data_IF_560231251695
#
_entry.id   IF_560231251695
#
_cell.length_a   1.000
_cell.length_b   1.000
_cell.length_c   1.000
_cell.angle_alpha   90.00
_cell.angle_beta   90.00
_cell.angle_gamma   90.00
#
_symmetry.space_group_name_H-M   'P 1'
#
loop_
_entity.id
_entity.type
_entity.pdbx_description
1 polymer ?
#
# COMPACT_ATOMS: atom_id res chain seq x y z
N UNK A 1 -6.47 17.32 1.83
CA UNK A 1 -5.14 18.03 2.68
C UNK A 1 -5.12 18.78 2.06
N UNK A 2 -4.87 20.50 2.79
CA UNK A 2 -4.32 21.68 2.48
C UNK A 2 -2.90 21.31 3.06
N UNK A 3 -1.49 21.08 2.77
CA UNK A 3 -0.59 20.87 3.79
C UNK A 3 -0.34 22.57 3.19
N UNK A 4 0.81 23.23 3.92
CA UNK A 4 1.71 24.28 3.77
C UNK A 4 3.26 24.14 3.93
N UNK A 5 3.99 23.92 2.91
CA UNK A 5 4.82 23.89 2.80
C UNK A 5 5.81 25.05 1.97
N UNK A 6 7.13 25.88 2.78
CA UNK A 6 7.20 26.51 2.01
C UNK A 6 6.64 28.06 1.18
N UNK A 7 5.62 28.26 2.31
CA UNK A 7 5.03 29.14 1.87
C UNK A 7 3.47 28.90 1.06
N UNK A 8 3.83 27.90 0.52
CA UNK A 8 2.39 27.49 -0.69
C UNK A 8 1.33 26.46 -0.08
N UNK A 9 0.88 26.67 -0.45
CA UNK A 9 -0.58 25.35 -0.51
C UNK A 9 -1.08 24.19 -1.27
N UNK A 10 -0.50 23.58 -0.97
CA UNK A 10 -0.33 21.83 -1.23
C UNK A 10 -1.83 21.62 -1.05
N UNK A 11 -2.78 21.34 -2.43
CA UNK A 11 -3.62 20.65 -2.42
C UNK A 11 -3.51 19.17 -2.30
N UNK A 12 -3.77 18.27 -1.79
CA UNK A 12 -3.80 16.58 -1.88
C UNK A 12 -5.12 16.69 -3.26
N UNK A 13 -5.06 16.12 -4.18
CA UNK A 13 -6.00 15.64 -4.70
C UNK A 13 -6.59 13.98 -5.31
N UNK A 14 -7.49 13.44 -6.03
CA UNK A 14 -7.59 12.37 -5.82
C UNK A 14 -7.20 12.06 -7.41
N UNK A 15 -6.71 10.94 -7.62
CA UNK A 15 -6.05 10.78 -8.94
C UNK A 15 -7.56 9.90 -9.60
N UNK A 16 -7.95 8.96 -9.47
CA UNK A 16 -9.11 8.41 -9.37
C UNK A 16 -10.09 9.58 -10.51
N UNK A 17 -10.04 11.01 -9.86
CA UNK A 17 -11.04 12.21 -10.30
C UNK A 17 -10.05 13.06 -11.52
N UNK A 18 -8.94 12.80 -11.22
CA UNK A 18 -7.89 13.79 -12.30
C UNK A 18 -7.85 12.69 -13.53
N UNK A 19 -7.94 11.60 -13.50
CA UNK A 19 -7.28 10.67 -14.29
C UNK A 19 -7.93 11.26 -16.17
N UNK A 20 -7.01 11.47 -16.84
CA UNK A 20 -7.36 12.23 -18.03
C UNK A 20 -7.61 11.25 -18.93
N UNK A 21 -8.33 11.20 -19.91
CA UNK A 21 -9.02 10.56 -21.13
C UNK A 21 -7.91 10.30 -22.06
N UNK A 22 -8.42 8.85 -22.32
CA UNK A 22 -7.17 8.43 -23.20
C UNK A 22 -6.31 9.05 -24.34
N UNK A 23 -4.93 9.29 -23.82
CA UNK A 23 -4.33 9.94 -24.89
C UNK A 23 -2.73 9.76 -25.00
N UNK A 24 -1.82 10.39 -25.54
CA UNK A 24 -0.72 10.25 -25.18
C UNK A 24 -0.14 11.20 -23.82
N UNK A 25 0.27 10.94 -22.50
CA UNK A 25 0.57 11.15 -21.50
C UNK A 25 1.81 11.46 -21.90
N UNK A 26 2.06 12.50 -21.09
CA UNK A 26 3.51 13.75 -21.01
C UNK A 26 3.30 14.29 -19.79
N UNK A 27 4.53 14.10 -19.26
CA UNK A 27 4.72 14.58 -17.39
C UNK A 27 4.23 16.44 -17.72
N UNK A 28 4.55 16.91 -18.75
CA UNK A 28 4.49 18.51 -19.01
C UNK A 28 2.87 18.64 -19.14
N UNK A 29 2.22 17.64 -19.97
CA UNK A 29 1.03 18.22 -20.14
C UNK A 29 -0.51 17.89 -19.10
N UNK A 30 0.31 16.76 -18.05
CA UNK A 30 -0.77 16.15 -16.76
C UNK A 30 -0.38 17.40 -16.05
N UNK A 31 0.77 18.00 -15.70
CA UNK A 31 1.10 19.27 -15.11
C UNK A 31 0.15 20.74 -15.48
N UNK A 32 0.07 20.39 -16.52
CA UNK A 32 -0.73 21.74 -16.86
C UNK A 32 -2.18 21.78 -16.98
N UNK A 33 -2.57 20.16 -17.46
CA UNK A 33 -4.20 19.74 -17.20
C UNK A 33 -4.77 19.56 -15.25
N UNK A 34 -3.72 19.09 -14.39
CA UNK A 34 -4.12 19.47 -13.03
C UNK A 34 -4.11 21.23 -12.66
N UNK A 35 -2.92 21.86 -13.34
CA UNK A 35 -3.15 23.04 -12.71
C UNK A 35 -4.28 24.23 -13.40
N UNK A 36 -4.47 23.54 -14.66
CA UNK A 36 -5.72 24.25 -15.14
C UNK A 36 -7.54 23.48 -13.88
N UNK A 37 -7.50 22.39 -13.89
CA UNK A 37 -8.55 21.72 -12.64
C UNK A 37 -7.95 22.90 -11.48
N UNK A 38 -7.02 22.89 -10.98
CA UNK A 38 -7.01 23.49 -9.45
C UNK A 38 -7.52 24.78 -9.93
N UNK A 39 -7.09 25.67 -10.73
CA UNK A 39 -7.45 27.13 -11.36
C UNK A 39 -8.67 27.32 -11.17
N UNK A 40 -9.44 26.73 -11.78
CA UNK A 40 -11.21 26.24 -11.85
C UNK A 40 -11.74 25.82 -11.03
N UNK A 41 -11.08 25.32 -9.55
CA UNK A 41 -11.94 24.80 -8.53
C UNK A 41 -12.41 23.02 -8.36
N UNK A 42 -12.16 22.68 -9.80
CA UNK A 42 -12.36 21.81 -9.89
C UNK A 42 -11.93 20.60 -9.06
N UNK A 43 -10.63 20.66 -8.86
CA UNK A 43 -9.98 19.68 -7.34
C UNK A 43 -11.22 20.04 -6.60
N UNK A 44 -11.35 18.80 -6.09
CA UNK A 44 -12.07 18.42 -4.81
C UNK A 44 -10.77 18.09 -4.08
N UNK A 45 -10.68 18.53 -2.72
CA UNK A 45 -9.52 18.21 -2.03
C UNK A 45 -9.56 16.79 -1.30
N UNK A 46 -8.70 16.21 -1.76
CA UNK A 46 -8.74 14.34 -1.51
C UNK A 46 -8.94 14.44 0.06
N UNK A 47 -10.00 13.76 0.45
CA UNK A 47 -10.08 13.54 2.89
C UNK A 47 -9.28 12.52 2.63
N UNK A 48 -8.21 13.21 4.21
CA UNK A 48 -6.78 13.12 4.62
C UNK A 48 -7.45 12.80 6.17
N UNK A 49 -7.51 11.48 6.85
CA UNK A 49 -7.53 11.47 7.82
C UNK A 49 -7.33 11.89 9.27
N UNK A 50 -7.89 12.98 10.10
CA UNK A 50 -7.15 13.25 11.32
C UNK A 50 -5.86 12.67 11.77
N UNK A 51 -4.99 12.96 12.42
CA UNK A 51 -3.46 12.76 12.66
C UNK A 51 -3.71 10.60 13.45
N UNK A 52 -4.32 10.78 14.51
CA UNK A 52 -5.44 10.26 14.97
C UNK A 52 -5.37 8.44 14.49
N UNK A 53 -6.25 8.91 13.67
CA UNK A 53 -6.42 7.93 12.35
C UNK A 53 -5.90 7.36 11.75
N UNK A 54 -4.96 8.19 11.49
CA UNK A 54 -3.59 7.96 10.91
C UNK A 54 -2.69 6.73 11.19
N UNK A 55 -2.09 7.42 12.62
CA UNK A 55 -1.27 7.07 13.45
C UNK A 55 -1.73 5.13 13.91
N UNK A 56 -3.55 5.16 14.01
CA UNK A 56 -4.16 3.67 13.76
C UNK A 56 -3.85 2.93 12.85
N UNK A 57 -4.02 3.78 11.44
CA UNK A 57 -4.15 2.84 10.20
C UNK A 57 -2.41 2.48 10.31
N UNK A 58 -1.42 3.39 10.39
CA UNK A 58 -0.29 2.94 10.58
C UNK A 58 0.26 1.56 11.40
N UNK A 59 -0.40 1.69 12.36
CA UNK A 59 -0.30 0.41 13.09
C UNK A 59 -0.72 -0.83 12.59
N UNK A 60 -2.48 -0.93 11.94
CA UNK A 60 -2.85 -2.04 11.91
C UNK A 60 -2.34 -2.44 10.08
N UNK A 61 -1.17 -1.32 8.96
CA UNK A 61 -0.99 -1.48 8.19
C UNK A 61 0.36 -1.98 8.19
N UNK A 62 1.06 -1.69 9.39
CA UNK A 62 2.22 -2.89 9.87
C UNK A 62 2.24 -4.28 10.56
N UNK A 63 0.85 -4.09 11.05
CA UNK A 63 0.49 -5.50 11.48
C UNK A 63 0.42 -6.32 10.30
N UNK A 64 -0.34 -6.24 9.38
CA UNK A 64 -0.42 -6.77 8.15
C UNK A 64 0.55 -7.08 7.08
N UNK A 65 1.81 -6.10 6.88
CA UNK A 65 3.11 -6.01 6.99
C UNK A 65 3.67 -7.60 7.38
N UNK A 66 4.05 -7.25 8.31
CA UNK A 66 4.29 -8.59 9.55
C UNK A 66 3.28 -9.97 9.17
N UNK A 67 2.55 -10.08 9.12
CA UNK A 67 1.95 -11.52 9.01
C UNK A 67 1.82 -11.68 7.04
N UNK A 68 2.12 -10.72 6.41
CA UNK A 68 2.80 -10.98 4.58
C UNK A 68 4.05 -11.52 5.11
N UNK A 69 4.78 -11.01 5.62
CA UNK A 69 6.58 -11.62 5.40
C UNK A 69 6.26 -12.88 6.80
N UNK A 70 5.63 -12.94 7.05
CA UNK A 70 5.47 -14.24 7.83
C UNK A 70 4.88 -15.24 6.77
N UNK A 71 3.72 -14.87 6.05
CA UNK A 71 3.03 -15.95 5.25
C UNK A 71 4.65 -16.26 3.87
N UNK A 72 5.24 -15.38 3.55
CA UNK A 72 5.98 -15.04 2.47
C UNK A 72 6.98 -16.00 3.03
N UNK A 73 7.11 -16.47 4.12
CA UNK A 73 8.86 -16.61 4.67
C UNK A 73 8.42 -18.67 5.24
N UNK A 74 7.28 -18.61 5.45
CA UNK A 74 6.51 -20.29 5.53
C UNK A 74 6.62 -20.42 4.07
N UNK A 75 6.35 -20.06 3.05
CA UNK A 75 6.27 -20.60 1.72
C UNK A 75 7.99 -20.65 1.23
N UNK A 76 8.43 -20.04 1.71
CA UNK A 76 9.99 -20.17 0.95
C UNK A 76 10.56 -21.61 1.68
N UNK A 77 10.06 -21.65 3.31
CA UNK A 77 10.24 -22.74 3.88
C UNK A 77 9.77 -24.41 3.04
N UNK A 78 8.42 -23.91 2.48
CA UNK A 78 7.87 -25.17 1.88
C UNK A 78 7.96 -25.64 0.59
N UNK A 79 8.61 -24.64 0.35
CA UNK A 79 9.44 -24.58 -1.09
C UNK A 79 10.49 -25.06 -1.18
N UNK A 80 11.75 -25.02 -0.31
CA UNK A 80 12.87 -25.64 0.34
C UNK A 80 12.56 -26.89 0.36
N UNK A 81 12.13 -27.56 1.03
CA UNK A 81 11.24 -28.80 1.65
C UNK A 81 11.05 -29.87 0.13
N UNK A 82 9.85 -29.32 -0.46
CA UNK A 82 9.09 -29.56 -1.81
C UNK A 82 10.51 -30.23 -3.03
N UNK A 83 11.45 -29.22 -2.86
CA UNK A 83 12.61 -29.29 -3.41
C UNK A 83 13.25 -30.58 -3.26
N UNK A 84 13.35 -30.43 -1.81
CA UNK A 84 14.44 -31.77 -0.90
C UNK A 84 13.33 -33.41 -1.15
N UNK A 85 12.03 -33.39 -1.54
CA UNK A 85 11.06 -34.70 -1.75
C UNK A 85 10.75 -35.11 -0.90
N UNK A 86 11.09 -33.88 0.40
CA UNK A 86 9.92 -34.09 1.57
C UNK A 86 8.81 -33.63 1.29
N UNK A 87 7.62 -34.43 1.63
CA UNK A 87 6.13 -34.18 1.32
C UNK A 87 5.62 -33.65 2.35
N UNK A 88 6.09 -32.51 3.34
CA UNK A 88 5.57 -31.84 4.99
C UNK A 88 4.07 -31.97 4.98
N UNK A 89 3.70 -31.10 3.26
CA UNK A 89 2.06 -30.39 2.90
C UNK A 89 0.77 -32.08 3.97
N UNK A 90 1.78 -33.04 3.65
CA UNK A 90 0.78 -34.09 4.25
C UNK A 90 0.13 -34.56 5.06
N UNK A 91 1.46 -33.85 6.22
CA UNK A 91 1.52 -34.29 7.66
C UNK A 91 1.68 -33.01 9.35
N UNK A 92 1.85 -31.80 8.03
CA UNK A 92 1.78 -30.43 9.19
C UNK A 92 0.75 -29.40 8.24
N UNK A 93 -0.81 -29.47 9.24
CA UNK A 93 -1.30 -28.68 8.93
C UNK A 93 -0.56 -26.99 9.58
N UNK A 94 -0.02 -27.06 10.35
CA UNK A 94 0.59 -25.72 10.77
C UNK A 94 2.40 -26.30 10.96
N UNK A 95 3.06 -25.90 10.43
CA UNK A 95 4.53 -25.84 10.57
C UNK A 95 5.22 -24.97 11.60
N UNK A 96 4.44 -23.62 11.71
CA UNK A 96 4.89 -22.72 12.84
C UNK A 96 3.83 -22.65 13.58
N UNK A 97 2.57 -23.79 14.24
CA UNK A 97 1.66 -23.79 15.03
C UNK A 97 2.54 -24.04 16.83
N UNK A 98 1.52 -24.65 17.53
CA UNK A 98 2.02 -24.71 19.00
C UNK A 98 3.21 -25.46 19.02
N UNK A 99 2.90 -26.38 17.92
CA UNK A 99 3.97 -28.05 17.69
C UNK A 99 5.72 -27.43 17.01
N UNK A 100 6.08 -26.20 16.90
CA UNK A 100 6.62 -25.68 16.00
C UNK A 100 8.03 -24.75 16.83
N UNK A 101 6.67 -24.35 17.55
CA UNK A 101 7.12 -23.03 18.97
C UNK A 101 8.27 -23.70 20.29
N UNK A 102 8.46 -25.33 20.31
CA UNK A 102 8.81 -25.97 21.17
C UNK A 102 10.06 -26.65 20.68
N UNK A 103 10.95 -26.12 19.67
CA UNK A 103 11.86 -26.44 19.19
C UNK A 103 12.87 -25.62 19.13
#
# INVERSE_FOLDING_TARGET
CIGRVSGQELVLANPQRIKNVPGKKTDMKDALWIAQLLRCGWIEASFVPPEDIRDLRDLTRYRRKLINDVTAEKNRIHKILQDGNIKLTTYLSDVFGVSGRLY
#
